data_IF_339463517360
#
_entry.id   IF_339463517360
#
_cell.length_a   1.000
_cell.length_b   1.000
_cell.length_c   1.000
_cell.angle_alpha   90.00
_cell.angle_beta   90.00
_cell.angle_gamma   90.00
#
_symmetry.space_group_name_H-M   'P 1'
#
loop_
_entity.id
_entity.type
_entity.pdbx_description
1 polymer ?
#
# COMPACT_ATOMS: atom_id res chain seq x y z
N UNK A 1 9.87 -13.98 5.63
CA UNK A 1 9.26 -13.93 6.79
C UNK A 1 7.84 -14.11 6.91
N UNK A 2 7.01 -14.14 7.82
CA UNK A 2 5.64 -14.82 8.35
C UNK A 2 4.74 -13.05 7.72
N UNK A 3 3.53 -12.94 7.16
CA UNK A 3 2.78 -11.81 7.15
C UNK A 3 2.44 -11.04 8.65
N UNK A 4 1.58 -11.82 9.67
CA UNK A 4 1.69 -11.61 11.06
C UNK A 4 2.38 -12.05 11.47
N UNK A 5 3.34 -10.96 12.56
CA UNK A 5 4.48 -11.52 13.40
C UNK A 5 3.83 -10.68 14.93
N UNK A 6 4.01 -10.95 15.93
CA UNK A 6 4.09 -10.26 17.01
C UNK A 6 4.78 -9.40 17.16
N UNK A 7 4.39 -8.54 17.55
CA UNK A 7 5.11 -6.78 17.20
C UNK A 7 6.26 -6.61 18.95
N UNK A 8 7.16 -7.09 18.61
CA UNK A 8 8.11 -6.59 20.45
C UNK A 8 8.67 -5.31 20.17
N UNK A 9 7.73 -4.43 20.52
CA UNK A 9 8.42 -3.25 20.80
C UNK A 9 8.64 -3.08 22.35
N UNK A 10 10.08 -2.23 22.33
CA UNK A 10 10.71 -2.12 23.79
C UNK A 10 9.83 -0.98 24.41
N UNK A 11 9.42 -1.12 25.71
CA UNK A 11 8.60 -0.44 26.96
C UNK A 11 8.90 0.83 26.50
N UNK A 12 9.81 1.47 26.18
CA UNK A 12 9.73 3.14 25.51
C UNK A 12 9.33 3.14 24.33
N UNK A 13 9.24 2.48 23.36
CA UNK A 13 8.25 2.40 22.57
C UNK A 13 6.88 2.06 22.28
N UNK A 14 6.72 0.98 23.34
CA UNK A 14 5.44 0.76 23.64
C UNK A 14 4.28 2.26 24.10
N UNK A 15 5.59 3.35 25.16
CA UNK A 15 5.01 4.41 25.94
C UNK A 15 4.99 5.63 24.73
N UNK A 16 5.73 5.64 23.46
CA UNK A 16 5.89 6.83 22.64
C UNK A 16 4.68 6.25 22.06
N UNK A 17 4.01 5.56 21.38
CA UNK A 17 3.28 4.86 20.61
C UNK A 17 1.75 5.32 21.24
N UNK A 18 1.69 4.89 22.67
CA UNK A 18 0.57 5.02 23.58
C UNK A 18 0.08 6.74 24.26
N UNK A 19 0.99 7.46 23.86
CA UNK A 19 1.19 8.90 23.85
C UNK A 19 0.83 9.53 22.24
N UNK A 20 1.13 8.90 21.31
CA UNK A 20 0.37 9.11 20.34
C UNK A 20 -0.69 8.69 20.07
N UNK A 21 -1.35 7.56 20.63
CA UNK A 21 -2.95 7.68 19.98
C UNK A 21 -3.40 8.40 21.46
N UNK A 22 -2.95 9.44 21.81
CA UNK A 22 -4.13 10.52 22.85
C UNK A 22 -4.13 11.60 21.51
N UNK A 23 -3.77 11.44 20.71
CA UNK A 23 -3.67 12.53 19.46
C UNK A 23 -4.41 11.89 18.71
N UNK A 24 -5.55 12.90 17.32
CA UNK A 24 -6.01 11.76 16.41
C UNK A 24 -4.89 11.18 15.51
N UNK A 25 -5.06 9.94 15.44
CA UNK A 25 -4.18 8.64 14.58
C UNK A 25 -5.27 8.05 12.85
N UNK A 26 -4.34 8.56 11.74
CA UNK A 26 -4.88 8.29 10.93
C UNK A 26 -5.80 6.58 10.40
N UNK A 27 -6.37 7.05 10.02
CA UNK A 27 -7.45 5.72 9.19
C UNK A 27 -6.87 5.13 8.51
N UNK A 28 -6.34 5.72 7.66
CA UNK A 28 -5.84 5.06 6.52
C UNK A 28 -4.12 5.74 6.26
N UNK A 29 -3.43 4.82 5.97
CA UNK A 29 -1.79 5.60 5.41
C UNK A 29 -1.35 4.53 4.39
N UNK A 30 -1.18 5.31 2.84
CA UNK A 30 -0.31 4.67 1.87
C UNK A 30 1.32 4.89 2.41
N UNK A 31 2.09 4.06 1.68
CA UNK A 31 3.15 4.16 1.59
C UNK A 31 3.44 3.94 0.47
N UNK A 32 4.35 4.39 -0.11
CA UNK A 32 5.82 4.31 -1.40
C UNK A 32 7.42 4.07 -0.86
N UNK A 33 7.18 2.54 -0.76
CA UNK A 33 7.88 1.87 -0.28
C UNK A 33 9.66 2.34 -1.00
N UNK A 34 10.13 3.31 -1.33
CA UNK A 34 11.67 3.51 -2.36
C UNK A 34 12.61 3.50 -1.44
N UNK A 35 13.76 3.02 -1.94
CA UNK A 35 15.35 2.92 -1.35
C UNK A 35 15.46 1.33 -1.59
N UNK A 36 14.83 0.78 -1.67
CA UNK A 36 15.50 -0.90 -1.74
C UNK A 36 16.90 -1.39 -2.47
N UNK A 37 16.45 -1.21 -3.94
CA UNK A 37 18.05 -0.86 -4.22
C UNK A 37 18.94 0.04 -3.96
N UNK A 38 18.97 1.11 -3.29
CA UNK A 38 20.11 1.98 -3.23
C UNK A 38 20.73 1.53 -1.30
N UNK A 39 19.33 0.71 -0.65
CA UNK A 39 20.18 -0.20 0.23
C UNK A 39 20.77 -1.14 0.46
N UNK A 40 20.38 -2.02 -0.68
CA UNK A 40 21.16 -3.18 -1.11
C UNK A 40 22.70 -2.96 -1.70
N UNK A 41 22.87 -1.65 -2.50
CA UNK A 41 24.00 -1.09 -2.61
C UNK A 41 24.76 -0.77 -1.25
N UNK A 42 24.41 -0.14 -0.49
CA UNK A 42 24.79 0.66 0.46
C UNK A 42 25.31 -0.53 1.27
N UNK A 43 24.73 -1.75 1.62
CA UNK A 43 24.71 -2.88 2.57
C UNK A 43 26.11 -4.15 1.65
N UNK A 44 26.56 -3.60 0.30
CA UNK A 44 27.04 -4.65 -0.68
C UNK A 44 26.29 -5.74 -0.78
N UNK A 45 24.76 -5.66 -0.94
CA UNK A 45 24.42 -6.79 -0.94
C UNK A 45 23.47 -7.18 -2.33
N UNK A 46 22.72 -8.20 -2.71
CA UNK A 46 22.42 -8.37 -4.08
C UNK A 46 20.88 -7.63 -4.36
N UNK A 47 20.31 -6.75 -5.15
CA UNK A 47 19.56 -5.72 -5.29
C UNK A 47 17.89 -6.41 -4.87
N UNK A 48 18.05 -8.21 -5.30
CA UNK A 48 16.88 -8.67 -4.75
C UNK A 48 16.76 -9.04 -3.23
N UNK A 49 17.77 -9.28 -2.51
CA UNK A 49 18.25 -9.10 -1.34
C UNK A 49 17.46 -7.80 -0.73
N UNK A 50 17.78 -6.90 -1.12
CA UNK A 50 17.01 -5.60 -0.70
C UNK A 50 16.02 -5.62 -0.83
N UNK A 51 15.30 -5.72 -1.83
CA UNK A 51 13.91 -6.02 -2.30
C UNK A 51 13.07 -7.47 -1.37
N UNK A 52 13.85 -8.20 -0.60
CA UNK A 52 13.30 -9.03 0.17
C UNK A 52 13.12 -8.53 1.53
N UNK A 53 14.38 -7.59 2.09
CA UNK A 53 14.43 -6.69 3.13
C UNK A 53 13.61 -5.68 3.58
N UNK A 54 13.18 -5.33 2.37
CA UNK A 54 11.70 -4.30 2.02
C UNK A 54 10.74 -4.99 2.46
N UNK A 55 10.29 -6.16 2.20
CA UNK A 55 8.78 -6.80 2.00
C UNK A 55 9.09 -7.43 4.07
N UNK A 56 10.35 -7.91 4.27
CA UNK A 56 10.27 -8.18 5.78
C UNK A 56 9.85 -7.02 6.56
N UNK A 57 10.41 -5.91 6.39
CA UNK A 57 10.11 -3.98 6.68
C UNK A 57 8.59 -4.22 6.34
N UNK A 58 8.29 -4.04 5.32
CA UNK A 58 6.46 -4.14 5.39
C UNK A 58 5.68 -4.85 6.51
N UNK A 59 6.13 -6.15 6.57
CA UNK A 59 5.33 -6.61 7.76
C UNK A 59 5.40 -6.43 8.93
N UNK A 60 6.91 -5.51 9.13
CA UNK A 60 7.07 -5.22 10.35
C UNK A 60 6.25 -3.79 10.87
N UNK A 61 6.07 -2.94 9.54
CA UNK A 61 5.22 -1.31 9.44
C UNK A 61 3.51 -1.83 9.47
N UNK A 62 3.56 -3.21 8.86
CA UNK A 62 2.17 -3.64 8.84
C UNK A 62 1.21 -3.41 10.74
N UNK A 63 2.28 -4.39 11.07
CA UNK A 63 2.09 -4.45 13.20
C UNK A 63 1.70 -3.18 13.23
N UNK A 64 2.68 -2.50 13.15
CA UNK A 64 3.01 -0.86 14.03
C UNK A 64 1.47 -0.31 13.39
N UNK A 65 1.40 -0.45 11.93
CA UNK A 65 -0.20 0.04 11.95
C UNK A 65 -1.20 -0.28 12.88
N UNK A 66 -1.35 -1.76 13.08
CA UNK A 66 -1.94 -2.89 13.96
C UNK A 66 -2.06 -1.87 15.47
N UNK A 67 -1.14 -2.07 16.00
CA UNK A 67 -0.92 -1.66 17.13
C UNK A 67 -1.12 -0.08 17.47
N UNK A 68 -1.56 0.78 16.15
CA UNK A 68 -1.67 2.49 16.20
C UNK A 68 -3.25 2.16 16.53
N UNK A 69 -3.74 1.42 15.82
CA UNK A 69 -5.34 1.43 15.40
C UNK A 69 -5.51 1.68 14.27
N UNK A 70 -4.57 1.73 12.74
CA UNK A 70 -4.71 2.75 11.81
C UNK A 70 -5.89 1.30 11.11
N UNK A 71 -6.55 1.39 10.48
CA UNK A 71 -7.77 0.72 9.69
C UNK A 71 -7.33 0.23 8.25
N UNK A 72 -6.69 1.15 7.06
CA UNK A 72 -6.46 0.74 6.79
C UNK A 72 -5.15 1.12 6.13
N UNK A 73 -4.22 0.20 4.88
CA UNK A 73 -3.17 0.33 4.68
C UNK A 73 -2.76 0.06 3.31
N UNK A 74 -2.11 1.05 2.33
CA UNK A 74 -1.72 0.93 1.11
C UNK A 74 -0.63 0.79 0.54
N UNK A 75 0.05 0.00 -0.20
CA UNK A 75 1.52 0.27 -0.20
C UNK A 75 1.35 0.32 -1.55
N UNK A 76 2.34 0.82 -2.32
CA UNK A 76 3.59 1.04 -3.25
C UNK A 76 4.05 -0.31 -3.89
N UNK A 77 3.83 -1.40 -4.29
CA UNK A 77 4.65 -2.37 -4.37
C UNK A 77 5.37 -2.92 -5.94
N UNK A 78 4.66 -2.81 -6.91
CA UNK A 78 5.42 -2.81 -8.62
C UNK A 78 4.39 -1.73 -9.28
N UNK A 79 5.02 -0.64 -9.84
CA UNK A 79 4.47 0.38 -10.44
C UNK A 79 4.32 -0.57 -11.98
N UNK A 80 3.74 -0.38 -12.89
CA UNK A 80 3.81 -0.64 -14.19
C UNK A 80 4.71 0.05 -14.95
N UNK A 81 5.37 1.16 -14.48
CA UNK A 81 6.81 1.65 -14.95
C UNK A 81 8.07 0.61 -14.54
N UNK A 82 7.97 0.14 -13.82
CA UNK A 82 8.97 -1.35 -13.31
C UNK A 82 8.57 -2.76 -14.72
N UNK A 83 7.95 -2.20 -15.30
CA UNK A 83 8.44 -3.39 -16.57
C UNK A 83 9.38 -2.77 -17.78
N UNK A 84 9.52 -1.85 -18.01
CA UNK A 84 10.94 -0.91 -18.35
C UNK A 84 12.08 -1.50 -17.67
N UNK A 85 12.00 -2.09 -16.89
CA UNK A 85 13.58 -2.63 -16.53
C UNK A 85 13.84 -3.85 -17.14
N UNK A 86 15.26 -4.39 -16.71
CA UNK A 86 16.03 -5.51 -17.39
C UNK A 86 14.81 -6.53 -16.63
N UNK A 87 14.66 -7.26 -18.13
CA UNK A 87 13.98 -9.07 -18.08
C UNK A 87 14.21 -9.68 -16.50
N UNK A 88 15.35 -10.01 -16.86
CA UNK A 88 16.19 -10.63 -15.59
C UNK A 88 15.09 -9.78 -13.83
N UNK A 89 15.43 -8.65 -13.70
CA UNK A 89 15.00 -7.87 -12.26
C UNK A 89 13.32 -7.87 -12.47
N UNK A 90 12.52 -7.94 -13.12
CA UNK A 90 11.56 -8.04 -13.20
C UNK A 90 10.91 -9.42 -13.23
N UNK A 91 11.32 -10.47 -13.53
CA UNK A 91 11.41 -12.47 -13.68
C UNK A 91 11.56 -12.57 -11.96
N UNK A 92 12.63 -12.01 -11.24
CA UNK A 92 13.23 -11.93 -9.89
C UNK A 92 12.22 -11.54 -9.16
N UNK A 93 11.62 -10.29 -9.58
CA UNK A 93 10.40 -9.23 -8.52
C UNK A 93 8.99 -10.18 -9.09
N UNK A 94 8.54 -10.74 -9.97
CA UNK A 94 7.54 -11.94 -9.89
C UNK A 94 7.53 -13.02 -8.87
N UNK A 95 8.77 -13.94 -9.22
CA UNK A 95 9.14 -14.76 -8.34
C UNK A 95 9.10 -14.24 -7.11
N UNK A 96 9.33 -13.25 -6.42
CA UNK A 96 9.27 -12.54 -4.78
C UNK A 96 7.65 -12.36 -4.83
N UNK A 97 7.25 -11.77 -5.84
CA UNK A 97 6.07 -12.03 -5.33
C UNK A 97 4.90 -12.92 -5.82
N UNK A 98 5.57 -14.19 -6.10
CA UNK A 98 5.15 -15.32 -6.15
C UNK A 98 5.29 -16.06 -4.76
N UNK A 99 6.36 -16.12 -4.69
CA UNK A 99 6.69 -16.50 -2.83
C UNK A 99 5.68 -15.74 -1.94
N UNK A 100 5.62 -14.70 -1.87
CA UNK A 100 4.90 -14.07 -0.99
C UNK A 100 3.30 -14.32 -0.73
N UNK A 101 2.57 -14.06 -2.04
CA UNK A 101 1.41 -14.32 -1.90
C UNK A 101 0.93 -16.34 -1.77
N UNK A 102 2.22 -17.33 -2.39
CA UNK A 102 1.86 -18.32 -1.66
C UNK A 102 1.60 -18.16 -0.34
N UNK A 103 3.10 -17.96 0.20
CA UNK A 103 3.17 -17.17 1.97
C UNK A 103 1.99 -16.87 2.76
N UNK A 104 1.15 -16.16 1.51
CA UNK A 104 0.11 -15.30 2.69
C UNK A 104 -1.12 -16.33 2.56
N UNK A 105 -1.17 -17.09 1.54
CA UNK A 105 -2.00 -17.95 1.80
C UNK A 105 -1.58 -19.06 2.72
N UNK A 106 -0.90 -19.81 2.57
CA UNK A 106 -0.18 -20.75 3.76
C UNK A 106 -1.01 -19.99 5.46
N UNK A 107 -0.64 -18.54 5.27
CA UNK A 107 -0.84 -18.25 6.98
C UNK A 107 -2.30 -17.72 6.62
N UNK A 108 -3.33 -17.71 5.91
CA UNK A 108 -4.70 -17.43 5.73
C UNK A 108 -5.32 -17.13 7.04
N UNK A 109 -5.10 -18.35 8.09
CA UNK A 109 -5.74 -18.58 9.34
C UNK A 109 -5.74 -17.80 10.11
N UNK A 110 -3.98 -17.02 10.28
CA UNK A 110 -3.36 -15.67 11.24
C UNK A 110 -4.60 -14.93 10.67
N UNK A 111 -4.64 -14.88 9.14
CA UNK A 111 -4.95 -13.19 8.92
C UNK A 111 -6.35 -12.62 8.95
N UNK A 112 -7.07 -14.35 9.10
CA UNK A 112 -8.58 -14.72 9.57
C UNK A 112 -9.14 -14.63 11.13
N UNK A 113 -7.94 -14.42 11.85
CA UNK A 113 -8.12 -14.72 13.09
C UNK A 113 -7.46 -13.34 13.46
N UNK A 114 -6.82 -12.53 12.77
CA UNK A 114 -6.52 -10.97 12.84
C UNK A 114 -7.22 -10.12 12.20
N UNK A 115 -8.48 -10.60 11.79
CA UNK A 115 -9.34 -10.01 10.82
C UNK A 115 -9.13 -9.35 9.66
N UNK A 116 -7.63 -9.42 9.15
CA UNK A 116 -7.28 -8.80 8.13
C UNK A 116 -7.43 -9.10 7.04
N UNK A 117 -8.20 -8.08 6.47
CA UNK A 117 -8.22 -8.45 4.54
C UNK A 117 -7.63 -7.29 3.62
N UNK A 118 -7.47 -8.79 2.48
CA UNK A 118 -5.94 -8.19 1.65
C UNK A 118 -6.94 -7.61 0.13
N UNK A 119 -7.02 -7.01 -0.56
CA UNK A 119 -6.95 -6.07 -2.11
C UNK A 119 -5.64 -6.36 -2.29
N UNK A 120 -5.80 -6.30 -3.28
CA UNK A 120 -4.34 -5.54 -5.19
C UNK A 120 -5.51 -5.30 -6.00
N UNK A 121 -4.24 -4.10 -5.80
CA UNK A 121 -5.05 -2.89 -7.03
C UNK A 121 -4.09 -2.81 -8.13
N UNK A 122 -4.18 -2.42 -8.99
CA UNK A 122 -3.97 -2.35 -10.24
C UNK A 122 -3.99 -3.35 -11.25
N UNK A 123 -3.54 -3.24 -12.57
CA UNK A 123 -3.81 -3.98 -14.07
C UNK A 123 -3.43 -5.34 -13.88
N UNK A 124 -4.29 -6.11 -13.64
CA UNK A 124 -4.18 -7.99 -13.33
C UNK A 124 -3.59 -8.57 -14.80
N UNK A 125 -3.84 -7.68 -15.55
CA UNK A 125 -4.24 -8.54 -16.91
C UNK A 125 -2.57 -8.34 -17.35
N UNK A 126 -1.64 -7.59 -17.05
CA UNK A 126 -0.16 -7.12 -17.05
C UNK A 126 0.56 -8.36 -16.27
N UNK A 127 0.15 -8.97 -14.77
CA UNK A 127 0.53 -10.18 -14.39
C UNK A 127 0.68 -11.71 -15.10
N UNK A 128 1.93 -12.56 -14.84
CA UNK A 128 1.82 -13.88 -15.08
C UNK A 128 0.23 -14.84 -14.50
N UNK A 129 0.04 -15.59 -15.66
CA UNK A 129 -1.33 -16.04 -15.43
C UNK A 129 -1.42 -16.83 -13.71
N UNK A 130 0.05 -17.41 -13.10
CA UNK A 130 -0.21 -17.98 -12.29
C UNK A 130 -0.51 -16.79 -10.96
N UNK A 131 0.64 -16.03 -11.26
CA UNK A 131 0.27 -14.79 -9.99
C UNK A 131 -0.85 -14.61 -9.93
N UNK A 132 -1.81 -14.08 -11.05
CA UNK A 132 -3.28 -13.54 -10.91
C UNK A 132 -4.17 -14.66 -10.40
N UNK A 133 -3.57 -16.15 -10.56
CA UNK A 133 -4.27 -16.63 -9.77
C UNK A 133 -4.14 -16.63 -8.07
N UNK A 134 -2.52 -16.65 -7.42
CA UNK A 134 -2.73 -16.69 -6.40
C UNK A 134 -3.14 -15.11 -5.77
N UNK A 135 -3.30 -14.06 -6.42
CA UNK A 135 -3.71 -12.98 -5.97
C UNK A 135 -5.14 -12.86 -5.42
N UNK A 136 -5.92 -13.61 -6.71
CA UNK A 136 -7.26 -13.59 -6.47
C UNK A 136 -7.71 -14.55 -5.50
N UNK A 137 -7.00 -15.63 -5.09
CA UNK A 137 -7.01 -16.72 -4.15
C UNK A 137 -6.75 -15.98 -2.64
N UNK A 138 -5.79 -14.78 -3.01
CA UNK A 138 -5.40 -14.46 -1.31
C UNK A 138 -6.35 -13.28 -1.33
N UNK A 139 -7.22 -12.54 -1.80
CA UNK A 139 -8.57 -11.58 -1.83
C UNK A 139 -9.79 -12.46 -1.84
N UNK A 140 -10.28 -13.31 -2.02
CA UNK A 140 -11.34 -14.11 -1.79
C UNK A 140 -11.31 -15.09 -0.36
N UNK A 141 -9.85 -15.34 0.32
CA UNK A 141 -10.00 -16.01 1.21
C UNK A 141 -9.90 -15.14 2.51
N UNK A 142 -9.87 -13.63 1.83
CA UNK A 142 -9.79 -13.04 3.14
C UNK A 142 -10.91 -11.75 2.76
N UNK A 143 -12.34 -11.95 2.11
CA UNK A 143 -12.76 -11.21 1.71
C UNK A 143 -13.79 -10.55 2.98
N UNK A 144 -14.02 -11.34 3.61
CA UNK A 144 -15.15 -11.23 4.61
C UNK A 144 -14.18 -10.10 6.38
N UNK A 145 -12.95 -10.42 6.10
CA UNK A 145 -12.20 -9.69 6.90
C UNK A 145 -12.35 -8.20 7.05
N UNK A 146 -12.59 -7.68 8.10
CA UNK A 146 -12.80 -6.42 7.63
C UNK A 146 -12.48 -5.58 9.17
N UNK A 147 -11.34 -5.95 9.39
CA UNK A 147 -11.06 -5.77 11.50
C UNK A 147 -9.53 -4.32 10.61
N UNK A 148 -8.94 -4.43 9.81
CA UNK A 148 -7.72 -3.68 8.80
C UNK A 148 -7.66 -4.68 7.46
N UNK A 149 -7.56 -3.55 6.66
CA UNK A 149 -7.76 -4.07 5.18
C UNK A 149 -5.41 -3.40 5.06
N UNK A 150 -5.24 -4.26 3.71
CA UNK A 150 -4.23 -4.08 3.46
C UNK A 150 -4.42 -4.34 1.84
N UNK A 151 -4.34 -2.82 0.89
CA UNK A 151 -4.35 -2.99 -0.44
C UNK A 151 -2.73 -2.38 -0.62
N UNK A 152 -2.38 -3.19 -1.83
CA UNK A 152 -1.41 -4.00 -2.27
C UNK A 152 -1.41 -3.42 -3.70
N UNK A 153 -0.79 -2.17 -4.20
CA UNK A 153 -0.50 -1.45 -5.49
C UNK A 153 0.46 -2.40 -6.44
N UNK A 154 -0.05 -3.11 -7.11
CA UNK A 154 0.35 -4.18 -7.88
C UNK A 154 0.48 -3.88 -9.35
N UNK A 155 1.10 -4.41 -10.03
CA UNK A 155 1.38 -3.20 -11.86
C UNK A 155 0.36 -2.23 -11.53
N UNK A 156 0.22 -1.18 -10.80
CA UNK A 156 0.49 0.20 -10.85
C UNK A 156 -0.08 1.46 -11.33
N UNK A 157 -1.14 2.40 -11.96
CA UNK A 157 -0.13 3.67 -11.76
C UNK A 157 -1.52 4.28 -11.67
N UNK A 158 -1.53 5.75 -11.07
CA UNK A 158 -2.83 6.22 -10.86
C UNK A 158 -3.14 7.00 -12.37
N UNK A 159 -2.35 7.21 -13.28
CA UNK A 159 -2.88 7.59 -14.72
C UNK A 159 -3.48 5.93 -15.57
N UNK A 160 -3.39 5.10 -15.19
CA UNK A 160 -3.84 3.46 -16.08
C UNK A 160 -5.14 3.97 -14.51
N UNK A 161 -4.74 3.37 -13.51
CA UNK A 161 -6.31 3.36 -13.02
C UNK A 161 -7.39 4.30 -13.43
N UNK A 162 -6.87 5.80 -13.46
CA UNK A 162 -8.30 7.13 -14.02
C UNK A 162 -8.44 6.75 -15.29
N UNK A 163 -7.79 6.19 -16.49
CA UNK A 163 -7.87 5.86 -17.29
C UNK A 163 -8.94 4.53 -17.74
N UNK A 164 -8.74 3.65 -16.73
CA UNK A 164 -9.67 2.38 -16.86
C UNK A 164 -10.90 2.69 -16.10
N UNK A 165 -10.64 3.31 -15.00
CA UNK A 165 -12.08 4.19 -14.66
C UNK A 165 -12.99 4.59 -15.61
N UNK A 166 -12.73 5.98 -16.11
CA UNK A 166 -13.32 6.92 -17.37
C UNK A 166 -13.75 5.31 -18.32
N UNK A 167 -13.13 4.25 -18.81
CA UNK A 167 -13.20 3.64 -19.66
C UNK A 167 -14.49 2.74 -19.49
N UNK A 168 -14.49 2.05 -17.94
CA UNK A 168 -15.54 2.16 -17.12
C UNK A 168 -17.00 3.11 -17.33
N UNK A 169 -16.61 4.04 -16.66
CA UNK A 169 -17.99 4.90 -17.19
C UNK A 169 -18.28 4.87 -18.88
N UNK A 170 -17.25 4.82 -19.84
CA UNK A 170 -17.63 5.26 -21.04
C UNK A 170 -18.30 3.90 -21.17
N UNK A 171 -17.92 2.57 -20.81
CA UNK A 171 -19.03 1.57 -21.36
C UNK A 171 -19.81 1.54 -20.87
N UNK A 172 -20.23 1.73 -19.78
CA UNK A 172 -21.58 2.44 -18.82
C UNK A 172 -22.38 2.68 -19.70
N UNK A 173 -22.33 4.15 -20.48
CA UNK A 173 -22.67 4.66 -21.11
C UNK A 173 -23.13 4.09 -22.44
N UNK A 174 -22.30 3.52 -23.00
CA UNK A 174 -22.42 2.90 -24.96
C UNK A 174 -23.63 1.85 -23.91
N UNK A 175 -23.89 1.21 -23.04
CA UNK A 175 -24.57 -0.30 -22.55
C UNK A 175 -25.84 0.36 -21.92
N UNK A 176 -26.49 2.18 -22.27
CA UNK A 176 -27.19 2.45 -21.50
C UNK A 176 -27.43 2.24 -20.19
N UNK A 177 -26.78 2.04 -19.61
CA UNK A 177 -26.29 1.92 -17.98
C UNK A 177 -26.21 3.06 -17.31
N UNK A 178 -25.59 4.17 -17.55
CA UNK A 178 -25.28 5.53 -17.33
C UNK A 178 -26.19 6.28 -18.22
N UNK A 179 -26.14 7.40 -18.17
CA UNK A 179 -25.98 8.86 -19.20
C UNK A 179 -24.63 9.33 -18.57
N UNK A 180 -24.61 10.53 -19.54
CA UNK A 180 -24.01 11.43 -19.28
C UNK A 180 -23.91 12.42 -18.88
N UNK A 181 -25.42 13.08 -17.92
CA UNK A 181 -25.15 13.76 -17.05
C UNK A 181 -25.03 12.99 -15.53
N UNK A 182 -24.97 11.73 -15.23
CA UNK A 182 -24.69 10.91 -14.13
C UNK A 182 -23.15 11.04 -13.95
N UNK A 183 -22.75 11.43 -15.28
CA UNK A 183 -20.98 11.72 -14.80
C UNK A 183 -20.51 12.59 -14.03
N UNK A 184 -20.01 12.00 -12.17
CA UNK A 184 -19.12 13.31 -11.72
C UNK A 184 -18.46 12.50 -11.26
N UNK A 185 -17.56 13.38 -10.24
CA UNK A 185 -16.42 13.42 -9.36
C UNK A 185 -16.60 11.55 -8.64
N UNK A 186 -17.68 11.64 -7.60
CA UNK A 186 -18.12 10.29 -7.07
C UNK A 186 -18.57 9.19 -7.98
N UNK A 187 -19.12 9.20 -9.73
CA UNK A 187 -19.07 8.10 -10.18
C UNK A 187 -17.87 7.66 -10.61
N UNK A 188 -16.86 8.62 -10.75
CA UNK A 188 -15.29 8.18 -11.26
C UNK A 188 -14.70 7.27 -10.20
N UNK A 189 -14.85 8.03 -8.62
CA UNK A 189 -14.14 7.44 -8.03
C UNK A 189 -14.95 6.03 -7.24
N UNK A 190 -15.82 5.55 -7.61
CA UNK A 190 -16.44 4.79 -7.72
C UNK A 190 -16.15 3.69 -8.52
N UNK A 191 -15.41 3.85 -9.97
CA UNK A 191 -14.70 3.00 -10.81
C UNK A 191 -13.22 2.89 -10.57
N UNK A 192 -12.82 3.77 -9.90
CA UNK A 192 -11.46 3.50 -9.30
C UNK A 192 -11.37 2.23 -8.73
N UNK A 193 -9.99 1.68 -8.27
CA UNK A 193 -9.56 0.24 -8.26
C UNK A 193 -9.85 0.29 -6.75
N UNK A 194 -9.53 1.95 -5.58
CA UNK A 194 -9.75 2.00 -4.63
C UNK A 194 -11.29 2.11 -4.01
N UNK A 195 -12.25 1.95 -4.68
CA UNK A 195 -13.54 2.69 -4.56
C UNK A 195 -14.02 1.95 -3.39
N UNK A 196 -13.71 0.79 -2.61
CA UNK A 196 -14.00 0.10 -1.31
C UNK A 196 -13.34 0.57 -0.02
N UNK A 197 -11.98 1.50 -0.55
CA UNK A 197 -11.19 2.36 0.48
C UNK A 197 -11.41 3.40 0.83
N UNK A 198 -11.11 3.94 2.40
CA UNK A 198 -11.37 5.20 2.71
C UNK A 198 -9.82 5.77 1.76
N UNK A 199 -10.17 7.56 1.95
CA UNK A 199 -8.99 8.37 1.45
C UNK A 199 -8.13 8.13 2.11
N UNK A 200 -6.68 7.88 1.67
CA UNK A 200 -5.46 7.69 2.55
C UNK A 200 -5.54 9.56 3.50
N UNK A 201 -5.16 9.62 4.71
CA UNK A 201 -5.03 10.56 5.40
C UNK A 201 -3.80 11.09 5.20
N UNK A 202 -2.83 9.90 5.02
CA UNK A 202 -1.52 10.18 5.44
C UNK A 202 -0.74 9.55 3.82
N UNK A 203 -0.04 10.14 3.31
CA UNK A 203 0.90 9.15 2.09
C UNK A 203 2.88 9.72 2.85
N UNK A 204 3.21 8.10 3.08
CA UNK A 204 4.98 8.41 3.50
C UNK A 204 5.59 7.78 2.19
N UNK A 205 5.86 8.76 1.70
CA UNK A 205 7.40 8.10 0.99
C UNK A 205 8.39 8.38 1.81
N UNK A 206 9.73 7.59 1.61
CA UNK A 206 10.89 6.97 1.87
C UNK A 206 12.24 7.18 0.54
N UNK A 207 13.10 7.17 1.60
CA UNK A 207 14.34 7.52 0.41
C UNK A 207 14.69 8.84 -0.14
N UNK A 208 14.00 9.91 0.31
CA UNK A 208 14.44 11.32 0.16
C UNK A 208 13.76 12.35 -1.18
N UNK A 209 13.16 11.27 -1.89
CA UNK A 209 12.57 11.41 -3.28
C UNK A 209 11.38 12.44 -2.91
N UNK A 210 11.05 13.58 -3.30
CA UNK A 210 9.89 14.89 -3.34
C UNK A 210 8.81 14.27 -4.48
N UNK A 211 8.50 13.58 -5.00
CA UNK A 211 7.31 13.37 -5.81
C UNK A 211 6.06 12.12 -5.22
N UNK A 212 5.34 11.50 -6.18
CA UNK A 212 4.31 10.79 -5.56
C UNK A 212 4.45 9.86 -7.14
N UNK A 213 5.34 10.03 -8.22
CA UNK A 213 5.37 8.74 -8.78
C UNK A 213 4.50 8.40 -9.16
N UNK A 214 3.17 8.68 -9.63
CA UNK A 214 2.05 8.11 -10.72
C UNK A 214 1.47 7.37 -9.84
N UNK A 215 1.65 7.59 -8.29
CA UNK A 215 0.35 6.51 -7.32
C UNK A 215 -0.24 7.04 -6.47
N UNK A 216 -1.64 7.34 -6.60
CA UNK A 216 -3.11 7.55 -5.90
C UNK A 216 -2.84 9.02 -6.43
N UNK A 217 -2.88 9.76 -7.32
CA UNK A 217 -3.12 11.06 -7.56
C UNK A 217 -4.38 11.76 -7.29
N UNK A 218 -5.47 10.83 -7.31
CA UNK A 218 -6.74 10.98 -7.41
C UNK A 218 -7.13 11.00 -5.86
N UNK A 219 -6.93 9.85 -4.52
CA UNK A 219 -7.03 9.74 -3.79
C UNK A 219 -6.30 10.85 -2.72
N UNK A 220 -5.31 11.29 -3.49
CA UNK A 220 -4.58 11.89 -2.21
C UNK A 220 -3.98 13.23 -2.20
N UNK A 221 -5.61 14.13 -2.97
CA UNK A 221 -5.44 15.27 -3.08
C UNK A 221 -5.87 16.22 -1.87
N UNK A 222 -6.52 15.58 -0.41
CA UNK A 222 -6.50 16.03 0.57
C UNK A 222 -5.80 15.19 1.58
N UNK A 223 -4.52 14.54 1.46
CA UNK A 223 -4.05 13.75 1.98
C UNK A 223 -2.49 14.83 3.03
N UNK A 224 -2.29 14.05 4.17
CA UNK A 224 -0.87 14.57 4.28
C UNK A 224 0.09 14.08 3.97
N UNK A 225 1.19 15.11 3.21
CA UNK A 225 2.67 14.19 2.36
C UNK A 225 3.44 14.35 3.08
N UNK A 226 3.98 13.44 3.35
CA UNK A 226 5.60 13.29 4.50
C UNK A 226 6.31 12.62 3.71
N UNK A 227 7.71 13.06 2.96
CA UNK A 227 8.88 12.35 2.81
C UNK A 227 10.19 12.60 3.75
N UNK A 228 10.79 11.03 4.17
CA UNK A 228 11.65 10.80 4.60
C UNK A 228 12.73 10.56 4.00
N UNK A 229 14.42 10.82 4.52
CA UNK A 229 15.24 10.42 3.60
C UNK A 229 15.52 9.11 3.69
N UNK A 230 15.07 8.45 4.77
CA UNK A 230 15.22 7.10 5.28
C UNK A 230 15.02 6.18 4.68
N UNK A 231 16.11 5.12 3.88
CA UNK A 231 15.66 3.97 2.96
C UNK A 231 14.72 3.08 3.36
N UNK A 232 13.49 2.61 2.64
CA UNK A 232 12.17 1.88 2.79
C UNK A 232 13.42 0.57 4.18
N UNK A 233 14.16 -0.21 3.60
CA UNK A 233 14.52 -1.50 4.91
C UNK A 233 15.05 -1.09 6.17
N UNK A 234 15.52 0.48 6.28
CA UNK A 234 15.86 0.93 7.32
C UNK A 234 14.27 1.92 8.20
N UNK A 235 13.42 1.83 7.75
CA UNK A 235 12.67 1.94 8.39
C UNK A 235 12.13 2.38 9.97
N UNK A 236 11.67 2.81 10.47
CA UNK A 236 11.49 2.49 12.26
C UNK A 236 10.56 2.66 12.54
N UNK A 237 9.96 2.25 13.45
CA UNK A 237 8.85 2.93 14.56
C UNK A 237 8.69 4.50 14.58
N UNK A 238 10.14 4.84 14.59
CA UNK A 238 10.34 6.23 15.54
C UNK A 238 10.20 6.95 14.10
N UNK A 239 10.54 6.46 12.41
CA UNK A 239 10.04 7.19 11.46
C UNK A 239 8.51 7.24 11.34
N UNK A 240 7.99 6.54 11.55
CA UNK A 240 6.43 6.21 11.33
C UNK A 240 5.92 6.86 12.64
N UNK A 241 6.36 7.50 13.65
CA UNK A 241 5.73 8.14 14.99
C UNK A 241 6.20 9.43 14.47
N UNK A 242 7.24 10.19 13.72
CA UNK A 242 7.46 11.24 13.09
C UNK A 242 6.59 11.83 11.95
N UNK A 243 6.37 10.60 11.04
CA UNK A 243 5.28 10.73 10.37
C UNK A 243 3.82 10.83 10.77
N UNK A 244 3.79 10.52 11.64
CA UNK A 244 2.13 10.43 12.10
C UNK A 244 1.96 12.01 13.29
N UNK A 245 2.78 12.45 14.06
CA UNK A 245 3.16 13.66 14.72
C UNK A 245 2.81 15.08 13.11
N UNK A 246 3.42 14.84 12.38
CA UNK A 246 3.65 15.80 11.04
C UNK A 246 1.79 15.36 10.52
N UNK A 247 1.48 13.82 10.38
CA UNK A 247 0.23 14.64 10.31
C UNK A 247 -0.84 15.60 11.27
N UNK A 248 -1.10 14.61 12.67
CA UNK A 248 -1.53 15.47 13.91
C UNK A 248 -0.93 17.32 13.88
N UNK A 249 -0.23 17.51 13.66
CA UNK A 249 0.11 18.95 13.25
C UNK A 249 -0.43 19.24 12.04
N UNK A 250 -0.82 18.73 11.15
CA UNK A 250 -1.50 19.42 10.24
C UNK A 250 -2.88 18.99 9.58
N UNK A 251 -3.54 18.54 10.76
CA UNK A 251 -4.54 17.77 10.99
C UNK A 251 -5.48 19.52 11.02
N UNK A 252 -5.60 20.40 11.62
CA UNK A 252 -6.26 21.49 11.89
C UNK A 252 -6.07 22.18 10.76
N UNK A 253 -5.38 22.21 9.83
CA UNK A 253 -5.42 22.65 8.22
C UNK A 253 -6.03 21.89 7.12
N UNK A 254 -6.31 20.74 7.47
CA UNK A 254 -6.97 19.83 6.19
C UNK A 254 -8.33 20.05 6.62
N UNK A 255 -9.19 19.97 7.84
CA UNK A 255 -10.01 20.18 7.84
C UNK A 255 -11.12 21.70 7.51
N UNK A 256 -10.05 22.50 6.64
CA UNK A 256 -10.65 23.52 6.54
C UNK A 256 -11.11 23.76 4.72
#
# INVERSE_FOLDING_TARGET
MSWVQQSKLRWYETLAVNVLKCGAIPKHIAFIMDGNRRFANKCGVKKIEGHSKGFDKLTEVLQWCLLLGIKEVTVYAFSIENFRRSQEEVDQLMSLAREKFKRLLEEKDKLNEHGIGIRVIGNMALLPTDLQKLVVESMESTKLNTKAILNIAFSYTSREEMTHAISEVAWGVHEDLLKIEDIDEDLIQKCLYTRHSLQPDLLIRSSGEVRLSDFLLWQTTCCTLYFTPVLWPEFTIWDLSKAILHYQKNLPTLMV
#
